data_IF_085637296165
#
_entry.id   IF_085637296165
#
_cell.length_a   1.000
_cell.length_b   1.000
_cell.length_c   1.000
_cell.angle_alpha   90.00
_cell.angle_beta   90.00
_cell.angle_gamma   90.00
#
_symmetry.space_group_name_H-M   'P 1'
#
loop_
_entity.id
_entity.type
_entity.pdbx_description
1 polymer ?
#
# COMPACT_ATOMS: atom_id res chain seq x y z
N UNK A 1 -19.29 16.93 -6.59
CA UNK A 1 -18.07 16.65 -6.28
C UNK A 1 -18.06 15.02 -6.44
N UNK A 2 -17.30 14.50 -7.22
CA UNK A 2 -17.11 13.38 -7.62
C UNK A 2 -16.48 12.54 -6.59
N UNK A 3 -17.15 11.55 -6.15
CA UNK A 3 -17.09 10.51 -5.07
C UNK A 3 -15.85 9.09 -5.74
N UNK A 4 -14.46 9.52 -5.41
CA UNK A 4 -14.08 8.44 -5.79
C UNK A 4 -13.98 6.92 -5.50
N UNK A 5 -14.97 6.73 -6.22
CA UNK A 5 -15.97 5.86 -6.13
C UNK A 5 -15.50 4.42 -6.60
N UNK A 6 -14.18 4.24 -6.51
CA UNK A 6 -13.46 2.87 -7.16
C UNK A 6 -12.62 2.00 -6.34
N UNK A 7 -12.11 2.70 -5.47
CA UNK A 7 -10.98 2.54 -4.51
C UNK A 7 -11.34 1.20 -3.32
N UNK A 8 -12.46 1.07 -3.51
CA UNK A 8 -13.01 0.36 -1.95
C UNK A 8 -14.46 -0.50 -2.39
N UNK A 9 -14.34 -0.87 -3.50
CA UNK A 9 -15.49 -1.48 -3.72
C UNK A 9 -15.39 -3.37 -3.47
N UNK A 10 -14.13 -3.52 -3.22
CA UNK A 10 -14.00 -5.27 -3.17
C UNK A 10 -12.92 -5.67 -1.38
N UNK A 11 -12.87 -4.05 -0.82
CA UNK A 11 -12.22 -4.80 0.24
C UNK A 11 -10.45 -5.14 -0.10
N UNK A 12 -9.53 -5.24 0.75
CA UNK A 12 -8.14 -6.10 0.92
C UNK A 12 -8.31 -7.47 0.74
N UNK A 13 -7.85 -7.52 -0.65
CA UNK A 13 -7.21 -9.23 -1.02
C UNK A 13 -6.21 -9.65 0.04
N UNK A 14 -5.84 -8.79 0.73
CA UNK A 14 -4.57 -9.87 2.21
C UNK A 14 -4.48 -8.25 2.95
N UNK A 15 -4.79 -8.69 3.98
CA UNK A 15 -4.20 -8.00 5.07
C UNK A 15 -3.34 -8.67 5.69
N UNK A 16 -1.68 -7.25 6.35
CA UNK A 16 -1.13 -8.08 7.01
C UNK A 16 -0.86 -6.63 8.62
N UNK A 17 -0.85 -6.91 9.23
CA UNK A 17 -0.78 -6.30 10.62
C UNK A 17 0.68 -5.92 10.63
N UNK A 18 1.36 -6.12 10.89
CA UNK A 18 3.12 -6.25 10.71
C UNK A 18 3.87 -6.52 9.90
N UNK A 19 4.23 -5.73 8.73
CA UNK A 19 5.13 -6.14 7.67
C UNK A 19 5.67 -4.81 7.17
N UNK A 20 6.87 -5.24 6.29
CA UNK A 20 7.66 -3.80 5.37
C UNK A 20 6.94 -4.18 4.21
N UNK A 21 7.07 -2.88 3.23
CA UNK A 21 6.79 -2.53 2.21
C UNK A 21 7.74 -1.88 1.44
N UNK A 22 8.29 -2.32 0.47
CA UNK A 22 9.43 -1.59 -0.70
C UNK A 22 8.69 -0.75 -1.68
N UNK A 23 8.98 0.33 -2.06
CA UNK A 23 7.33 0.54 -2.92
C UNK A 23 8.58 2.48 -4.10
N UNK A 24 8.44 2.67 -4.82
CA UNK A 24 8.89 3.87 -5.70
C UNK A 24 7.71 5.40 -5.77
N UNK A 25 8.23 6.14 -5.56
CA UNK A 25 7.87 7.50 -5.31
C UNK A 25 8.44 8.37 -6.20
N UNK A 26 8.71 7.94 -7.70
CA UNK A 26 9.70 8.94 -8.39
C UNK A 26 10.88 9.00 -8.08
N UNK A 27 11.98 7.81 -7.71
CA UNK A 27 13.15 7.55 -7.25
C UNK A 27 13.71 6.78 -7.81
N UNK A 28 14.73 6.40 -8.04
CA UNK A 28 15.93 5.03 -8.60
C UNK A 28 15.81 4.42 -7.53
N UNK A 29 15.85 4.64 -6.13
CA UNK A 29 15.91 3.81 -5.28
C UNK A 29 14.17 3.64 -3.93
N UNK A 30 13.97 2.79 -3.77
CA UNK A 30 12.76 2.16 -2.89
C UNK A 30 12.82 3.31 -1.45
N UNK A 31 11.52 3.63 -1.28
CA UNK A 31 11.19 4.03 -0.14
C UNK A 31 10.74 2.64 0.85
N UNK A 32 10.90 2.96 2.15
CA UNK A 32 10.85 1.39 2.88
C UNK A 32 9.30 2.26 4.01
N UNK A 33 8.12 1.47 4.18
CA UNK A 33 7.43 1.58 5.24
C UNK A 33 6.93 0.40 5.69
N UNK A 34 7.07 0.58 7.11
CA UNK A 34 6.76 -0.47 7.97
C UNK A 34 5.29 -0.29 8.90
N UNK A 35 4.77 -1.41 8.85
CA UNK A 35 3.45 -1.28 9.76
C UNK A 35 2.96 -2.15 9.08
N UNK A 36 1.14 -1.54 9.29
CA UNK A 36 0.16 -2.24 8.50
C UNK A 36 0.16 -2.60 7.21
N UNK A 37 0.04 -3.24 6.61
CA UNK A 37 -0.59 -3.41 5.17
C UNK A 37 -1.50 -3.88 4.74
N UNK A 38 -2.45 -3.10 3.71
CA UNK A 38 -3.79 -3.85 3.31
C UNK A 38 -3.21 -3.87 1.30
N UNK A 39 -3.42 -5.20 1.24
CA UNK A 39 -3.35 -5.34 -0.15
C UNK A 39 -4.70 -5.39 -1.42
N UNK A 40 -4.91 -4.79 -2.13
CA UNK A 40 -5.60 -4.87 -3.12
C UNK A 40 -5.33 -4.82 -4.37
N UNK A 41 -6.39 -4.88 -5.31
CA UNK A 41 -6.10 -5.88 -7.06
C UNK A 41 -4.81 -4.80 -7.30
N UNK A 42 -5.76 -3.61 -7.26
CA UNK A 42 -4.37 -2.39 -8.31
C UNK A 42 -3.74 -1.78 -7.18
N UNK A 43 -3.46 -1.92 -5.60
CA UNK A 43 -2.91 -1.17 -4.91
C UNK A 43 -2.72 -1.63 -3.65
N UNK A 44 -1.54 -1.13 -2.49
CA UNK A 44 -1.13 -1.25 -1.74
C UNK A 44 -1.54 -0.25 -0.46
N UNK A 45 -1.87 -0.49 0.07
CA UNK A 45 -2.56 0.94 1.50
C UNK A 45 -1.53 0.78 2.51
N UNK A 46 -0.65 1.58 2.49
CA UNK A 46 0.55 1.31 3.80
C UNK A 46 0.01 1.92 5.15
N UNK A 47 -0.42 1.59 6.02
CA UNK A 47 -1.14 1.74 7.10
C UNK A 47 -0.11 1.95 8.41
N UNK A 48 -0.64 2.90 8.88
CA UNK A 48 0.68 3.08 10.74
C UNK A 48 1.23 4.26 10.67
N UNK A 49 1.42 4.97 9.78
CA UNK A 49 2.33 6.49 10.06
C UNK A 49 0.83 7.46 10.27
N UNK A 50 1.62 9.13 10.25
CA UNK A 50 0.56 9.66 10.50
C UNK A 50 -0.46 10.55 9.96
N UNK A 51 0.10 9.40 8.00
CA UNK A 51 -1.25 9.69 7.05
C UNK A 51 -1.11 8.13 6.20
N UNK A 52 -2.37 7.96 6.34
CA UNK A 52 -2.42 6.34 5.30
C UNK A 52 -1.67 6.68 4.13
N UNK A 53 -1.33 6.01 3.14
CA UNK A 53 -0.78 6.09 1.68
C UNK A 53 -0.96 5.10 0.79
N UNK A 54 -1.60 5.47 -0.09
CA UNK A 54 -2.31 4.36 -1.44
C UNK A 54 -1.04 4.36 -2.25
N UNK A 55 -0.32 3.24 -2.59
CA UNK A 55 0.72 3.11 -3.80
C UNK A 55 0.40 1.93 -4.96
N UNK A 56 0.53 2.05 -5.92
CA UNK A 56 -0.07 1.38 -7.15
C UNK A 56 0.83 -0.03 -7.01
N UNK A 57 0.49 -0.72 -6.91
CA UNK A 57 0.83 -2.40 -6.79
C UNK A 57 2.16 -2.40 -8.14
N UNK A 58 2.40 -2.21 -8.86
CA UNK A 58 2.96 -1.97 -10.00
C UNK A 58 4.24 -1.00 -9.28
N UNK A 59 4.32 0.06 -8.70
CA UNK A 59 4.99 0.89 -8.15
C UNK A 59 6.10 -0.15 -6.58
N UNK A 60 5.09 -1.32 -6.14
CA UNK A 60 5.93 -1.79 -5.35
C UNK A 60 6.35 -3.15 -5.62
N UNK A 61 7.98 -2.79 -5.30
CA UNK A 61 8.66 -3.77 -5.11
C UNK A 61 8.95 -5.34 -4.34
N UNK A 62 8.65 -5.27 -3.02
CA UNK A 62 8.38 -5.82 -2.06
C UNK A 62 7.28 -5.92 -0.81
N UNK A 63 6.88 -7.02 -0.84
CA UNK A 63 6.19 -6.85 0.82
C UNK A 63 6.30 -8.20 1.47
N UNK A 64 6.84 -7.79 2.82
CA UNK A 64 7.13 -9.20 3.38
C UNK A 64 6.57 -8.98 4.87
N UNK A 65 6.27 -9.99 5.43
CA UNK A 65 5.31 -10.29 6.54
C UNK A 65 6.56 -10.38 7.63
N UNK A 66 6.27 -9.84 8.97
CA UNK A 66 7.41 -9.78 10.18
C UNK A 66 6.96 -10.97 11.09
#
# INVERSE_FOLDING_TARGET
METDGGRDQDGPLKVIESGTAYYYEDADNPVRHEGRIEIYEHWVRLCGGPATTWVPRENVQQVMQI
#
